data_IF_850716626927
#
_entry.id   IF_850716626927
#
_cell.length_a   1.000
_cell.length_b   1.000
_cell.length_c   1.000
_cell.angle_alpha   90.00
_cell.angle_beta   90.00
_cell.angle_gamma   90.00
#
_symmetry.space_group_name_H-M   'P 1'
#
loop_
_entity.id
_entity.type
_entity.pdbx_description
1 polymer ?
#
# COMPACT_ATOMS: atom_id res chain seq x y z
N UNK A 1 -0.88 -22.66 -8.76
CA UNK A 1 0.45 -21.98 -8.52
C UNK A 1 -0.40 -20.52 -8.33
N UNK A 2 -0.93 -19.66 -8.71
CA UNK A 2 -1.54 -18.47 -7.91
C UNK A 2 -1.14 -18.58 -6.40
N UNK A 3 -2.12 -19.18 -5.64
CA UNK A 3 -1.91 -19.21 -4.55
C UNK A 3 -0.12 -19.58 -3.95
N UNK A 4 0.48 -20.43 -4.40
CA UNK A 4 1.65 -20.39 -4.45
C UNK A 4 2.80 -18.80 -4.66
N UNK A 5 2.40 -18.49 -5.46
CA UNK A 5 3.05 -17.46 -5.98
C UNK A 5 3.02 -16.07 -4.79
N UNK A 6 1.57 -16.15 -4.08
CA UNK A 6 0.76 -15.09 -3.24
C UNK A 6 1.53 -15.40 -1.89
N UNK A 7 1.62 -16.48 -1.72
CA UNK A 7 2.28 -17.14 -0.31
C UNK A 7 3.60 -16.63 -0.40
N UNK A 8 4.68 -16.56 -1.42
CA UNK A 8 5.59 -16.79 -1.46
C UNK A 8 6.26 -15.43 -1.13
N UNK A 9 5.58 -14.37 -2.01
CA UNK A 9 5.68 -13.16 -2.22
C UNK A 9 5.01 -12.78 -0.54
N UNK A 10 4.35 -13.16 -0.17
CA UNK A 10 3.63 -12.46 1.00
C UNK A 10 4.98 -13.07 2.17
N UNK A 11 5.57 -14.15 2.31
CA UNK A 11 7.06 -14.32 2.93
C UNK A 11 7.72 -13.56 2.76
N UNK A 12 8.22 -13.52 1.41
CA UNK A 12 9.46 -11.92 0.91
C UNK A 12 9.42 -11.51 1.51
N UNK A 13 7.97 -10.08 1.29
CA UNK A 13 7.67 -8.74 1.72
C UNK A 13 7.85 -8.92 3.64
N UNK A 14 7.55 -10.35 4.22
CA UNK A 14 7.93 -10.48 5.41
C UNK A 14 9.25 -10.54 5.97
N UNK A 15 9.81 -10.58 4.97
CA UNK A 15 11.34 -11.14 5.45
C UNK A 15 12.26 -9.59 4.93
N UNK A 16 11.39 -9.05 3.64
CA UNK A 16 12.03 -7.87 3.49
C UNK A 16 10.85 -6.30 4.23
N UNK A 17 11.06 -6.36 5.53
CA UNK A 17 9.86 -5.18 6.17
C UNK A 17 10.75 -4.20 6.23
N UNK A 18 11.79 -3.76 5.87
CA UNK A 18 12.04 -1.96 5.23
C UNK A 18 11.12 -1.52 4.22
N UNK A 19 10.94 -2.36 3.15
CA UNK A 19 10.31 -2.30 2.22
C UNK A 19 9.20 -1.14 2.25
N UNK A 20 8.36 -2.28 3.29
CA UNK A 20 6.97 -2.04 3.59
C UNK A 20 6.55 -0.75 4.79
N UNK A 21 7.55 -0.78 5.44
CA UNK A 21 7.95 -0.17 6.56
C UNK A 21 7.92 1.68 5.87
N UNK A 22 9.00 1.58 4.95
CA UNK A 22 9.25 2.96 4.15
C UNK A 22 8.45 3.42 3.57
N UNK A 23 7.18 2.70 3.07
CA UNK A 23 5.72 2.57 2.41
C UNK A 23 4.80 3.31 3.29
N UNK A 24 4.91 2.56 4.19
CA UNK A 24 3.91 2.93 5.76
C UNK A 24 4.27 4.43 6.18
N UNK A 25 5.46 4.51 6.36
CA UNK A 25 6.13 5.58 7.37
C UNK A 25 6.05 6.81 6.04
N UNK A 26 6.05 6.66 4.76
CA UNK A 26 5.76 7.86 3.75
C UNK A 26 4.95 8.22 3.84
N UNK A 27 3.72 7.37 3.78
CA UNK A 27 2.35 7.62 4.12
C UNK A 27 1.63 8.32 5.19
N UNK A 28 2.70 7.89 6.14
CA UNK A 28 2.22 8.57 7.68
C UNK A 28 2.84 10.14 7.46
N UNK A 29 3.86 10.26 7.18
CA UNK A 29 4.63 11.72 7.58
C UNK A 29 3.48 12.26 5.88
N UNK A 30 3.15 12.14 4.88
CA UNK A 30 2.58 12.86 3.46
C UNK A 30 0.74 13.13 4.30
N UNK A 31 0.11 12.15 5.24
CA UNK A 31 -0.77 12.07 5.68
C UNK A 31 -0.38 13.26 6.89
N UNK A 32 0.70 13.27 7.60
CA UNK A 32 0.20 14.44 9.01
C UNK A 32 1.08 15.82 8.45
N UNK A 33 1.49 15.43 7.48
CA UNK A 33 2.10 17.39 7.00
C UNK A 33 0.86 17.76 6.61
N UNK A 34 -0.41 17.32 5.99
CA UNK A 34 -1.47 18.11 5.66
C UNK A 34 -2.00 19.39 6.93
N UNK A 35 -2.39 18.80 7.93
CA UNK A 35 -2.85 19.62 9.34
C UNK A 35 -1.79 20.80 9.08
N UNK A 36 -0.64 20.20 9.63
CA UNK A 36 0.80 21.17 9.61
C UNK A 36 0.75 22.25 8.24
N UNK A 37 0.53 22.00 7.33
CA UNK A 37 0.96 23.07 6.18
C UNK A 37 -0.54 24.15 6.25
N UNK A 38 -1.99 23.14 6.17
CA UNK A 38 -3.24 24.20 5.91
C UNK A 38 -3.67 25.19 7.10
N UNK A 39 -3.07 24.21 8.17
CA UNK A 39 -3.40 24.96 9.46
C UNK A 39 -4.52 24.14 9.94
N UNK A 40 -4.75 25.08 11.68
CA UNK A 40 -5.99 24.31 12.50
C UNK A 40 -7.29 24.42 12.46
N UNK A 41 -7.63 25.29 11.12
CA UNK A 41 -8.93 24.97 10.95
C UNK A 41 -10.05 23.57 10.48
N UNK A 42 -10.33 23.32 11.65
CA UNK A 42 -11.37 21.84 12.00
C UNK A 42 -12.08 21.50 10.66
N UNK A 43 -13.06 22.32 10.01
CA UNK A 43 -13.87 22.35 9.25
C UNK A 43 -13.15 22.18 7.77
N UNK A 44 -12.05 23.03 7.66
CA UNK A 44 -11.55 22.25 5.76
C UNK A 44 -10.96 21.11 6.52
N UNK A 45 -10.35 21.06 7.09
CA UNK A 45 -9.31 19.60 7.16
C UNK A 45 -10.32 18.16 6.91
N UNK A 46 -11.55 18.20 8.00
CA UNK A 46 -12.61 17.15 7.88
C UNK A 46 -12.81 16.79 6.85
N UNK A 47 -13.10 17.73 5.51
CA UNK A 47 -13.77 18.48 4.40
C UNK A 47 -12.93 17.49 3.26
N UNK A 48 -11.57 17.55 3.54
CA UNK A 48 -10.51 17.28 2.90
C UNK A 48 -9.67 16.16 3.55
N UNK A 49 -10.29 15.44 4.39
CA UNK A 49 -9.15 14.42 5.19
C UNK A 49 -9.33 12.89 4.13
N UNK A 50 -10.61 12.58 3.71
CA UNK A 50 -10.84 11.49 2.26
C UNK A 50 -9.94 11.25 1.62
N UNK A 51 -10.16 12.54 0.58
CA UNK A 51 -9.21 12.80 -0.44
C UNK A 51 -7.25 13.04 0.26
N UNK A 52 -7.17 13.66 1.35
CA UNK A 52 -5.82 13.03 1.83
C UNK A 52 -5.05 11.90 2.03
N UNK A 53 -6.22 11.08 2.68
CA UNK A 53 -5.71 9.98 2.75
C UNK A 53 -5.83 8.95 1.27
N UNK A 54 -6.41 9.63 0.74
CA UNK A 54 -6.63 8.37 -0.41
C UNK A 54 -5.30 8.57 -1.45
N UNK A 55 -5.15 10.14 -1.56
CA UNK A 55 -4.09 10.65 -1.95
C UNK A 55 -2.83 10.27 -1.80
N UNK A 56 -2.14 9.88 -0.36
CA UNK A 56 -1.26 9.65 0.67
C UNK A 56 -0.92 8.31 0.55
N UNK A 57 -1.99 7.50 0.03
CA UNK A 57 -2.00 5.59 -0.09
C UNK A 57 -1.48 5.76 -1.74
N UNK A 58 -2.27 6.52 -2.36
CA UNK A 58 -1.64 6.60 -3.75
C UNK A 58 -0.14 6.99 -4.18
N UNK A 59 0.49 7.52 -3.70
CA UNK A 59 1.46 8.23 -3.58
C UNK A 59 2.52 7.16 -2.99
N UNK A 60 1.97 6.66 -1.64
CA UNK A 60 2.71 5.66 -1.39
C UNK A 60 3.00 4.29 -2.24
N UNK A 61 1.72 3.85 -2.66
CA UNK A 61 1.86 2.62 -3.43
C UNK A 61 2.89 2.73 -4.67
N UNK A 62 2.98 4.06 -5.14
CA UNK A 62 4.17 4.47 -6.57
C UNK A 62 5.42 4.06 -5.78
N UNK A 63 5.70 4.23 -4.51
CA UNK A 63 6.81 3.92 -4.32
C UNK A 63 7.16 2.55 -4.23
N UNK A 64 6.25 1.61 -4.06
CA UNK A 64 5.94 0.17 -3.83
C UNK A 64 6.47 -0.80 -4.77
N UNK A 65 5.41 -0.03 -6.46
CA UNK A 65 5.21 -0.97 -7.62
C UNK A 65 6.57 -1.14 -8.40
N UNK A 66 7.69 -0.12 -7.95
CA UNK A 66 8.86 -0.29 -9.27
C UNK A 66 9.25 -1.92 -9.15
N UNK A 67 8.96 -2.44 -7.82
CA UNK A 67 9.79 -3.21 -6.98
C UNK A 67 9.34 -4.71 -6.68
N UNK A 68 7.80 -5.23 -7.87
CA UNK A 68 7.34 -6.12 -7.86
C UNK A 68 7.91 -7.08 -8.26
N UNK A 69 9.13 -6.88 -9.34
CA UNK A 69 9.47 -7.49 -10.48
C UNK A 69 10.71 -7.53 -10.71
N UNK A 70 11.30 -6.38 -10.00
CA UNK A 70 12.78 -5.94 -9.72
C UNK A 70 13.39 -6.91 -9.23
N UNK A 71 13.01 -7.55 -8.12
CA UNK A 71 13.74 -8.28 -7.13
C UNK A 71 14.10 -9.76 -7.77
N UNK A 72 13.52 -10.16 -8.25
CA UNK A 72 12.30 -11.51 -9.04
C UNK A 72 13.89 -11.75 -10.23
N UNK A 73 13.92 -10.15 -11.12
CA UNK A 73 14.86 -9.93 -12.08
C UNK A 73 16.38 -10.00 -11.39
N UNK A 74 16.24 -9.70 -10.42
CA UNK A 74 18.00 -9.32 -10.05
C UNK A 74 18.63 -11.01 -9.47
N UNK A 75 17.30 -11.74 -9.49
CA UNK A 75 18.13 -12.92 -8.32
C UNK A 75 17.80 -13.94 -9.69
N UNK A 76 17.31 -14.33 -10.76
CA UNK A 76 17.04 -15.11 -11.99
C UNK A 76 15.96 -15.57 -11.50
N UNK A 77 15.05 -15.81 -10.83
CA UNK A 77 13.88 -16.27 -10.24
C UNK A 77 12.27 -15.75 -11.77
N UNK A 78 12.84 -14.82 -11.77
CA UNK A 78 11.70 -14.37 -13.11
C UNK A 78 11.83 -14.62 -14.44
N UNK A 79 13.16 -15.31 -14.48
CA UNK A 79 13.79 -16.09 -15.69
C UNK A 79 13.23 -17.65 -15.60
N UNK A 80 13.33 -18.05 -14.39
CA UNK A 80 13.09 -19.61 -14.36
C UNK A 80 11.31 -19.21 -14.03
N UNK A 81 10.62 -18.39 -13.78
CA UNK A 81 8.94 -18.38 -13.96
C UNK A 81 8.87 -18.25 -15.34
N UNK A 82 9.69 -17.40 -16.32
CA UNK A 82 9.28 -17.35 -17.69
C UNK A 82 8.94 -19.27 -18.55
N UNK A 83 10.15 -19.81 -17.87
CA UNK A 83 10.33 -20.97 -18.40
C UNK A 83 9.31 -22.14 -18.04
N UNK A 84 8.68 -22.01 -16.87
CA UNK A 84 7.82 -22.96 -16.78
C UNK A 84 6.53 -23.00 -17.74
N UNK A 85 5.54 -24.13 -17.72
CA UNK A 85 5.01 -24.32 -18.44
C UNK A 85 3.71 -24.06 -17.82
N UNK A 86 3.14 -22.78 -17.32
CA UNK A 86 1.96 -21.67 -16.71
C UNK A 86 1.94 -20.45 -17.62
N UNK A 87 0.75 -20.18 -17.72
CA UNK A 87 0.05 -18.99 -18.60
C UNK A 87 0.82 -17.82 -18.04
N UNK A 88 1.36 -17.24 -18.65
CA UNK A 88 2.16 -15.67 -17.88
C UNK A 88 1.68 -14.52 -17.20
N UNK A 89 0.15 -14.72 -17.62
CA UNK A 89 -0.53 -13.94 -16.85
C UNK A 89 -1.29 -14.56 -15.87
N UNK A 90 -1.07 -15.68 -15.35
CA UNK A 90 -1.21 -16.00 -14.13
C UNK A 90 -0.26 -15.76 -12.35
N UNK A 91 1.09 -15.86 -13.43
CA UNK A 91 2.22 -15.54 -12.13
C UNK A 91 1.88 -13.33 -12.29
N UNK A 92 1.44 -12.87 -13.43
CA UNK A 92 1.26 -11.66 -12.87
C UNK A 92 0.39 -11.30 -12.20
N UNK A 93 -0.67 -11.93 -12.40
CA UNK A 93 -2.29 -11.61 -11.15
C UNK A 93 -1.43 -12.29 -10.28
N UNK A 94 -0.52 -13.07 -9.80
CA UNK A 94 -0.45 -13.73 -8.45
C UNK A 94 0.93 -12.76 -7.78
N UNK A 95 1.66 -11.83 -8.83
CA UNK A 95 2.75 -11.03 -8.07
C UNK A 95 2.01 -9.31 -7.42
N UNK A 96 0.93 -9.33 -8.78
CA UNK A 96 0.23 -8.36 -8.42
C UNK A 96 -0.89 -7.92 -7.47
N UNK A 97 -1.65 -9.11 -6.65
CA UNK A 97 -2.37 -9.23 -5.94
C UNK A 97 -1.81 -9.51 -4.36
N UNK A 98 -0.34 -9.78 -4.48
CA UNK A 98 0.38 -10.04 -3.46
C UNK A 98 0.73 -8.65 -3.11
N UNK A 99 1.32 -7.93 -4.15
CA UNK A 99 2.00 -6.66 -4.25
C UNK A 99 0.33 -5.51 -3.39
N UNK A 100 -0.46 -5.56 -3.53
CA UNK A 100 -1.90 -5.35 -3.60
C UNK A 100 -1.78 -5.29 -2.09
N UNK A 101 -1.74 -6.77 -1.85
CA UNK A 101 -1.93 -7.23 -0.25
C UNK A 101 -0.34 -6.80 0.69
N UNK A 102 0.50 -6.51 0.47
CA UNK A 102 1.52 -5.98 1.17
C UNK A 102 1.32 -4.32 1.34
N UNK A 103 0.96 -3.98 -0.01
CA UNK A 103 1.20 -2.52 0.29
C UNK A 103 -0.21 -1.75 0.32
N UNK A 104 -1.12 -2.59 -0.02
CA UNK A 104 -2.66 -1.36 0.39
C UNK A 104 -3.27 -2.16 1.41
N UNK A 105 -2.76 -2.92 2.42
CA UNK A 105 -3.73 -3.66 3.65
C UNK A 105 -3.21 -3.05 4.74
N UNK A 106 -1.99 -3.06 5.00
CA UNK A 106 -1.53 -1.77 5.95
C UNK A 106 -1.99 -0.50 5.67
N UNK A 107 -2.02 0.60 4.43
CA UNK A 107 -2.14 1.48 4.43
C UNK A 107 -3.48 1.84 4.77
N UNK A 108 -5.07 0.90 4.29
CA UNK A 108 -6.16 1.09 4.99
C UNK A 108 -6.52 0.53 6.37
N UNK A 109 -5.25 -0.10 7.24
CA UNK A 109 -5.68 -0.57 8.68
C UNK A 109 -5.44 0.69 9.65
N UNK A 110 -4.32 1.44 8.72
CA UNK A 110 -3.61 2.50 9.33
C UNK A 110 -4.22 3.76 9.05
N UNK A 111 -5.78 3.92 7.69
CA UNK A 111 -6.03 4.86 7.75
C UNK A 111 -6.89 5.88 8.46
N UNK A 112 -7.60 4.42 9.57
CA UNK A 112 -8.36 5.13 10.58
C UNK A 112 -7.76 5.92 11.66
N UNK A 113 -6.26 5.47 12.15
CA UNK A 113 -5.78 5.72 12.83
C UNK A 113 -5.13 7.29 12.41
N UNK A 114 -4.79 7.26 11.22
CA UNK A 114 -4.55 9.01 10.62
C UNK A 114 -5.67 9.78 10.62
N UNK A 115 -6.83 9.32 10.30
CA UNK A 115 -7.68 9.97 10.25
C UNK A 115 -8.18 10.46 11.64
N UNK A 116 -7.93 10.25 13.08
CA UNK A 116 -8.25 10.77 13.89
C UNK A 116 -7.23 12.41 14.39
N UNK A 117 -6.12 12.53 13.32
CA UNK A 117 -5.77 13.99 13.16
C UNK A 117 -6.36 15.10 12.46
N UNK A 118 -7.45 14.59 11.91
CA UNK A 118 -8.69 15.31 11.33
C UNK A 118 -9.93 15.56 12.05
N UNK A 119 -9.65 15.06 13.42
CA UNK A 119 -11.14 14.90 13.96
C UNK A 119 -12.31 14.44 13.50
N UNK A 120 -12.02 13.25 12.37
CA UNK A 120 -12.87 12.96 11.81
C UNK A 120 -14.22 11.57 12.76
N UNK A 121 -15.54 11.86 12.52
CA UNK A 121 -16.31 11.05 13.30
C UNK A 121 -15.99 9.70 12.62
N UNK A 122 -16.58 8.62 13.94
CA UNK A 122 -16.67 7.11 13.73
C UNK A 122 -17.12 6.83 12.76
N UNK A 123 -18.45 7.44 12.06
CA UNK A 123 -18.57 6.86 10.95
C UNK A 123 -18.23 7.04 9.48
N UNK A 124 -17.66 8.41 9.80
CA UNK A 124 -16.65 8.88 8.57
C UNK A 124 -15.02 7.76 8.39
N UNK A 125 -14.88 7.10 9.15
CA UNK A 125 -13.68 6.86 9.73
C UNK A 125 -13.98 5.10 8.98
N UNK A 126 -14.91 4.76 9.48
CA UNK A 126 -15.73 3.48 8.73
C UNK A 126 -15.71 3.32 7.48
N UNK A 127 -16.44 4.34 6.99
CA UNK A 127 -16.99 5.12 5.23
C UNK A 127 -15.42 4.82 4.60
N UNK A 128 -14.19 5.62 5.41
CA UNK A 128 -12.79 6.17 4.60
C UNK A 128 -12.12 4.81 4.39
N UNK A 129 -12.65 3.25 5.47
CA UNK A 129 -11.50 2.22 4.93
C UNK A 129 -12.67 1.39 4.26
N UNK A 130 -13.60 1.23 4.05
CA UNK A 130 -14.31 0.59 3.36
C UNK A 130 -15.16 0.93 2.04
N UNK A 131 -14.99 1.78 1.49
CA UNK A 131 -15.11 3.00 0.29
C UNK A 131 -13.41 2.65 -0.44
#
# INVERSE_FOLDING_TARGET
MLRWIVWRDLILAWRRRADVLSTLFFYVIVVSLFPLGIGPETQLLRSIAPGVVWVAALLASMLSLGRVFANDHQDGTLEQMLLTPQPLYLVVLGKVFAQWLVAEVPLVIFAPLLGLQFDLSKDTLVILTLT
#
